data_IF_550389346297
#
_entry.id   IF_550389346297
#
_cell.length_a   1.000
_cell.length_b   1.000
_cell.length_c   1.000
_cell.angle_alpha   90.00
_cell.angle_beta   90.00
_cell.angle_gamma   90.00
#
_symmetry.space_group_name_H-M   'P 1'
#
loop_
_entity.id
_entity.type
_entity.pdbx_description
1 polymer ?
#
# COMPACT_ATOMS: atom_id res chain seq x y z
N UNK A 1 32.22 17.94 9.99
CA UNK A 1 31.22 16.82 9.87
C UNK A 1 30.51 16.97 9.19
N UNK A 2 29.99 16.59 8.13
CA UNK A 2 28.68 16.79 7.44
C UNK A 2 27.48 16.20 8.36
N UNK A 3 26.69 17.11 8.54
CA UNK A 3 25.48 17.37 8.83
C UNK A 3 24.79 15.50 8.47
N UNK A 4 24.33 14.96 9.29
CA UNK A 4 23.97 14.01 8.70
C UNK A 4 22.42 14.42 8.53
N UNK A 5 21.99 14.44 7.07
CA UNK A 5 20.86 14.53 6.56
C UNK A 5 19.73 13.67 7.31
N UNK A 6 18.88 14.20 8.30
CA UNK A 6 18.36 13.30 8.72
C UNK A 6 16.60 14.34 9.20
N UNK A 7 15.57 13.76 8.50
CA UNK A 7 14.10 13.72 8.29
C UNK A 7 13.33 14.21 9.74
N UNK A 8 14.12 13.78 10.57
CA UNK A 8 13.75 13.55 12.27
C UNK A 8 14.87 14.34 13.16
N UNK A 9 13.69 14.88 14.11
CA UNK A 9 14.75 15.45 15.64
C UNK A 9 14.34 14.81 16.85
N UNK A 10 15.50 14.95 17.62
CA UNK A 10 15.11 14.28 18.89
C UNK A 10 13.94 15.33 19.64
N UNK A 11 13.22 14.87 20.92
CA UNK A 11 12.37 15.18 21.69
C UNK A 11 13.00 15.12 22.67
N UNK A 12 12.32 16.12 23.75
CA UNK A 12 11.92 15.44 25.54
C UNK A 12 10.88 14.63 25.75
N UNK A 13 11.14 13.38 26.50
CA UNK A 13 9.96 12.75 27.17
C UNK A 13 8.95 13.47 27.86
N UNK A 14 9.22 14.86 28.35
CA UNK A 14 8.62 15.31 29.16
C UNK A 14 7.52 16.27 27.98
N UNK A 15 7.64 16.66 27.00
CA UNK A 15 6.87 17.02 26.14
C UNK A 15 5.49 16.54 25.75
N UNK A 16 4.33 16.99 25.70
CA UNK A 16 2.89 16.63 25.21
C UNK A 16 3.41 16.03 23.64
N UNK A 17 2.44 15.23 23.46
CA UNK A 17 2.60 14.76 22.16
C UNK A 17 2.20 15.91 21.02
N UNK A 18 2.52 15.94 19.52
CA UNK A 18 2.65 16.71 18.46
C UNK A 18 2.11 16.04 17.32
N UNK A 19 1.59 17.05 16.29
CA UNK A 19 1.56 16.29 15.23
C UNK A 19 3.21 16.41 14.84
N UNK A 20 3.76 14.98 14.22
CA UNK A 20 4.88 14.47 13.20
C UNK A 20 5.45 13.57 15.00
N UNK A 21 5.43 13.22 15.28
CA UNK A 21 5.54 12.50 16.40
C UNK A 21 5.21 11.49 15.95
N UNK A 22 6.54 9.83 15.81
CA UNK A 22 6.30 8.89 15.71
C UNK A 22 6.39 8.19 16.81
N UNK A 23 5.28 7.13 16.75
CA UNK A 23 4.81 6.36 17.52
C UNK A 23 5.46 4.45 17.01
N UNK A 24 5.88 4.02 17.70
CA UNK A 24 6.57 2.70 17.91
C UNK A 24 5.50 1.98 18.69
N UNK A 25 5.16 0.45 17.99
CA UNK A 25 4.10 -0.25 18.72
C UNK A 25 5.20 -1.11 19.18
N UNK A 26 4.48 -1.32 20.75
CA UNK A 26 5.67 -2.01 21.84
C UNK A 26 5.29 -3.83 21.43
N UNK A 27 4.84 -3.84 21.29
CA UNK A 27 4.00 -5.66 20.03
C UNK A 27 5.17 -5.28 19.51
N UNK A 28 6.13 -6.77 19.30
CA UNK A 28 7.32 -6.74 18.04
C UNK A 28 6.59 -7.52 17.16
N UNK A 29 5.26 -8.18 17.29
CA UNK A 29 4.65 -8.56 16.21
C UNK A 29 3.28 -7.79 15.55
N UNK A 30 3.31 -6.70 16.05
CA UNK A 30 2.50 -5.47 15.47
C UNK A 30 2.54 -5.74 13.75
N UNK A 31 1.37 -5.85 13.36
CA UNK A 31 0.95 -5.81 11.52
C UNK A 31 1.66 -4.70 10.72
N UNK A 32 2.13 -4.17 9.91
CA UNK A 32 2.47 -3.38 9.36
C UNK A 32 2.03 -2.05 9.39
N UNK A 33 0.95 -2.09 9.21
CA UNK A 33 -0.26 -0.77 9.58
C UNK A 33 -0.24 -0.14 10.96
N UNK A 34 0.18 -0.97 11.84
CA UNK A 34 0.18 -0.18 13.05
C UNK A 34 1.40 -0.62 14.08
N UNK A 35 2.59 -1.14 13.52
CA UNK A 35 3.96 -0.97 14.31
C UNK A 35 4.68 0.25 14.36
N UNK A 36 4.63 1.15 13.27
CA UNK A 36 4.87 2.37 13.00
C UNK A 36 3.80 3.34 12.79
N UNK A 37 3.94 4.32 13.28
CA UNK A 37 2.60 5.59 13.10
C UNK A 37 3.20 6.85 13.05
N UNK A 38 3.13 7.67 12.52
CA UNK A 38 3.10 9.52 12.41
C UNK A 38 1.64 9.75 12.75
N UNK A 39 1.80 10.28 13.80
CA UNK A 39 0.93 11.13 14.10
C UNK A 39 0.88 12.52 13.52
N UNK A 40 -0.66 12.73 12.66
CA UNK A 40 -1.08 13.72 12.08
C UNK A 40 -2.36 14.25 12.34
N UNK A 41 -3.00 14.03 13.33
CA UNK A 41 -3.64 15.05 14.62
C UNK A 41 -3.18 16.21 14.65
N UNK A 42 -3.97 17.62 14.28
CA UNK A 42 -3.41 19.00 14.36
C UNK A 42 -2.96 18.94 15.77
N UNK A 43 -1.73 20.18 15.65
CA UNK A 43 -1.53 20.67 17.15
C UNK A 43 -2.53 21.57 17.88
N UNK A 44 -3.05 21.89 17.02
CA UNK A 44 -4.39 23.22 17.34
C UNK A 44 -5.32 22.08 18.22
N UNK A 45 -5.87 20.29 17.65
CA UNK A 45 -6.91 19.69 17.60
C UNK A 45 -5.95 18.95 19.50
N UNK A 46 -4.90 19.23 19.92
CA UNK A 46 -4.18 18.42 20.38
C UNK A 46 -4.20 19.49 21.69
N UNK A 47 -3.40 20.58 21.53
CA UNK A 47 -3.79 21.35 22.43
C UNK A 47 -5.14 21.97 23.08
N UNK A 48 -5.97 21.41 22.43
CA UNK A 48 -7.49 21.91 22.82
C UNK A 48 -8.16 21.00 23.14
N UNK A 49 -7.62 19.85 23.57
CA UNK A 49 -8.41 18.41 23.71
C UNK A 49 -9.64 18.32 22.38
N UNK A 50 -9.66 18.64 21.26
CA UNK A 50 -10.72 18.35 20.29
C UNK A 50 -10.44 17.08 19.77
N UNK A 51 -9.50 16.22 20.04
CA UNK A 51 -9.59 14.58 20.08
C UNK A 51 -10.42 13.74 20.30
N UNK A 52 -10.93 14.32 21.29
CA UNK A 52 -11.48 13.00 22.51
C UNK A 52 -10.84 11.84 22.98
N UNK A 53 -9.23 12.20 23.38
CA UNK A 53 -8.78 11.14 23.45
C UNK A 53 -7.73 10.40 22.30
N UNK A 54 -8.54 10.49 21.35
CA UNK A 54 -8.60 9.65 19.87
C UNK A 54 -6.96 10.73 18.89
N UNK A 55 -6.04 9.98 18.90
CA UNK A 55 -4.96 10.39 18.11
C UNK A 55 -5.19 10.00 16.84
N UNK A 56 -5.09 10.56 15.48
CA UNK A 56 -5.00 10.11 14.19
C UNK A 56 -3.70 9.61 13.96
N UNK A 57 -3.35 8.50 13.31
CA UNK A 57 -2.01 8.41 12.70
C UNK A 57 -2.08 8.26 11.33
N UNK A 58 -0.80 7.74 10.79
CA UNK A 58 -1.19 7.18 9.19
C UNK A 58 0.25 6.13 9.74
N UNK A 59 0.02 5.06 8.96
CA UNK A 59 1.43 4.18 8.74
C UNK A 59 2.72 4.33 8.14
N UNK A 60 4.15 4.11 8.48
CA UNK A 60 5.19 4.41 7.91
C UNK A 60 5.47 3.00 7.82
N UNK A 61 5.02 2.72 6.56
CA UNK A 61 5.58 1.15 5.88
C UNK A 61 7.27 1.31 5.55
N UNK A 62 7.72 0.22 5.75
CA UNK A 62 9.07 0.08 4.81
C UNK A 62 9.01 -0.37 3.64
N UNK A 63 10.02 -0.05 2.82
CA UNK A 63 9.85 0.24 1.65
C UNK A 63 10.05 -0.89 0.76
N UNK A 64 10.27 -2.06 1.60
CA UNK A 64 9.73 -3.59 0.93
C UNK A 64 8.37 -3.55 1.12
N UNK A 65 8.02 -3.64 2.46
CA UNK A 65 5.92 -3.54 2.16
C UNK A 65 5.76 -2.90 1.81
N UNK A 66 5.84 -1.39 1.64
CA UNK A 66 5.16 -0.66 0.63
C UNK A 66 4.86 -1.33 -0.87
N UNK A 67 6.27 -1.53 -1.21
CA UNK A 67 6.48 -2.35 -2.58
C UNK A 67 5.81 -3.39 -2.72
N UNK A 68 5.82 -4.34 -1.66
CA UNK A 68 4.80 -5.43 -2.05
C UNK A 68 3.60 -5.72 -1.52
N UNK A 69 3.12 -4.55 -0.87
CA UNK A 69 1.62 -4.73 -0.82
C UNK A 69 0.91 -4.00 -1.96
N UNK A 70 1.88 -2.59 -2.50
CA UNK A 70 1.21 -1.50 -3.74
C UNK A 70 1.60 -1.59 -4.66
N UNK A 71 2.69 -1.74 -5.02
CA UNK A 71 3.00 -1.56 -6.22
C UNK A 71 3.52 -3.68 -7.08
N UNK A 72 4.41 -4.45 -6.50
CA UNK A 72 4.05 -5.32 -6.99
C UNK A 72 2.69 -6.07 -7.14
N UNK A 73 1.56 -6.09 -6.76
CA UNK A 73 0.60 -6.45 -6.93
C UNK A 73 -0.24 -5.60 -8.21
N UNK A 74 -0.19 -4.71 -8.57
CA UNK A 74 0.03 -3.79 -10.23
C UNK A 74 0.84 -4.55 -10.92
N UNK A 75 1.96 -4.63 -10.71
CA UNK A 75 2.91 -5.01 -11.85
C UNK A 75 2.45 -6.75 -12.31
N UNK A 76 2.33 -7.11 -11.64
CA UNK A 76 1.56 -8.88 -11.54
C UNK A 76 0.48 -8.49 -12.32
N UNK A 77 -0.47 -7.51 -12.14
CA UNK A 77 -2.09 -8.05 -12.86
C UNK A 77 -1.97 -7.38 -14.20
N UNK A 78 -0.92 -6.04 -14.36
CA UNK A 78 -0.47 -5.84 -16.04
C UNK A 78 0.31 -6.88 -16.53
N UNK A 79 0.53 -7.74 -16.00
CA UNK A 79 1.71 -8.74 -16.34
C UNK A 79 1.01 -10.00 -17.31
N UNK A 80 0.30 -10.08 -16.26
CA UNK A 80 -0.77 -11.41 -16.55
C UNK A 80 -1.96 -11.15 -17.62
N UNK A 81 -1.90 -10.51 -17.72
CA UNK A 81 -2.94 -10.06 -18.71
C UNK A 81 -2.73 -10.65 -20.03
N UNK A 82 -1.18 -10.18 -20.78
CA UNK A 82 -0.87 -11.01 -21.96
C UNK A 82 -0.94 -12.82 -22.06
N UNK A 83 -0.45 -13.32 -20.94
CA UNK A 83 -0.61 -14.55 -20.78
C UNK A 83 -2.06 -15.25 -20.70
N UNK A 84 -2.95 -14.79 -19.90
CA UNK A 84 -4.02 -14.73 -19.89
C UNK A 84 -5.62 -14.35 -21.28
N UNK A 85 -4.62 -13.79 -21.78
CA UNK A 85 -4.95 -13.01 -23.07
C UNK A 85 -4.42 -14.60 -24.36
N UNK A 86 -3.03 -14.80 -24.09
CA UNK A 86 -2.93 -15.90 -25.14
C UNK A 86 -3.84 -16.83 -24.92
N UNK A 87 -4.42 -17.23 -23.78
CA UNK A 87 -4.95 -18.83 -23.53
C UNK A 87 -6.49 -18.67 -23.72
N UNK A 88 -7.05 -17.63 -23.51
CA UNK A 88 -8.42 -17.05 -24.07
C UNK A 88 -8.48 -17.13 -25.71
N UNK A 89 -7.20 -16.89 -26.37
CA UNK A 89 -7.39 -17.03 -27.78
C UNK A 89 -7.22 -18.66 -28.09
N UNK A 90 -6.57 -19.46 -27.17
CA UNK A 90 -6.58 -20.44 -27.80
C UNK A 90 -8.18 -21.09 -27.24
N UNK A 91 -8.27 -20.71 -26.15
CA UNK A 91 -10.39 -21.39 -26.01
C UNK A 91 -11.02 -20.77 -27.26
N UNK A 92 -11.20 -19.61 -27.23
CA UNK A 92 -11.96 -19.04 -28.74
C UNK A 92 -11.53 -20.07 -30.29
N UNK A 93 -10.52 -20.65 -30.34
CA UNK A 93 -10.28 -20.98 -31.53
C UNK A 93 -10.55 -22.47 -31.58
N UNK A 94 -10.37 -22.74 -30.66
CA UNK A 94 -10.77 -24.66 -30.27
C UNK A 94 -12.80 -24.73 -29.86
N UNK A 95 -13.33 -23.92 -29.60
CA UNK A 95 -14.83 -23.67 -29.83
C UNK A 95 -15.25 -23.63 -28.24
N UNK A 96 -13.71 -23.69 -27.12
CA UNK A 96 -13.81 -23.82 -26.15
C UNK A 96 -15.29 -23.35 -25.35
N UNK A 97 -15.25 -23.36 -23.86
CA UNK A 97 -16.03 -22.77 -22.99
C UNK A 97 -15.87 -21.38 -22.96
N UNK A 98 -17.14 -20.65 -22.66
CA UNK A 98 -16.77 -18.59 -22.59
C UNK A 98 -16.50 -18.97 -21.08
N UNK A 99 -15.52 -18.69 -21.16
CA UNK A 99 -15.00 -18.44 -19.11
C UNK A 99 -13.99 -16.49 -19.30
N UNK A 100 -14.58 -16.12 -18.00
CA UNK A 100 -13.63 -14.80 -18.08
C UNK A 100 -12.65 -14.99 -17.36
N UNK A 101 -11.76 -13.63 -18.31
CA UNK A 101 -10.02 -13.62 -17.94
C UNK A 101 -9.88 -14.18 -16.13
N UNK A 102 -10.50 -13.22 -15.71
CA UNK A 102 -10.54 -13.44 -13.70
C UNK A 102 -10.43 -15.03 -13.60
N UNK A 103 -11.63 -15.86 -13.73
CA UNK A 103 -11.93 -17.48 -13.32
C UNK A 103 -10.96 -18.37 -14.17
N UNK A 104 -10.54 -17.57 -15.67
CA UNK A 104 -9.41 -18.82 -16.09
C UNK A 104 -8.27 -18.40 -15.12
N UNK A 105 -7.46 -17.25 -15.07
CA UNK A 105 -6.31 -17.06 -13.99
C UNK A 105 -6.64 -17.72 -12.52
N UNK A 106 -7.78 -17.80 -11.74
CA UNK A 106 -7.94 -18.81 -11.07
C UNK A 106 -7.80 -20.35 -11.36
N UNK A 107 -8.06 -20.73 -12.50
CA UNK A 107 -8.11 -21.93 -13.08
C UNK A 107 -6.27 -22.40 -12.57
N UNK A 108 -5.93 -21.49 -13.30
CA UNK A 108 -4.25 -22.35 -13.62
C UNK A 108 -3.61 -22.00 -12.37
N UNK A 109 -4.00 -21.45 -11.11
CA UNK A 109 -4.03 -21.60 -9.75
C UNK A 109 -4.46 -22.45 -9.13
N UNK A 110 -5.33 -23.33 -9.23
CA UNK A 110 -6.15 -24.38 -9.25
C UNK A 110 -5.90 -25.95 -9.54
N UNK A 111 -5.36 -26.13 -11.03
CA UNK A 111 -4.94 -27.15 -11.29
C UNK A 111 -3.28 -26.63 -12.20
N UNK A 112 -2.84 -28.25 -12.64
CA UNK A 112 -1.80 -28.21 -12.88
C UNK A 112 -1.79 -27.67 -14.53
N UNK A 113 -0.46 -27.45 -14.85
CA UNK A 113 -0.83 -27.34 -16.48
C UNK A 113 -1.41 -28.68 -17.26
N UNK A 114 -0.52 -29.91 -16.90
CA UNK A 114 -1.15 -31.05 -17.47
C UNK A 114 -2.50 -31.36 -17.56
N UNK A 115 -2.90 -31.32 -16.36
CA UNK A 115 -4.29 -31.33 -15.89
C UNK A 115 -5.44 -30.18 -17.08
N UNK A 116 -5.03 -29.23 -17.10
CA UNK A 116 -5.77 -28.04 -18.01
C UNK A 116 -5.92 -28.44 -19.27
N UNK A 117 -4.47 -29.13 -19.61
CA UNK A 117 -4.08 -28.99 -21.01
C UNK A 117 -5.12 -30.32 -21.60
N UNK A 118 -4.96 -31.58 -20.64
CA UNK A 118 -5.64 -32.48 -20.95
C UNK A 118 -7.39 -31.94 -20.85
N UNK A 119 -8.22 -31.49 -20.20
CA UNK A 119 -8.85 -31.05 -19.66
C UNK A 119 -9.77 -30.21 -21.09
N UNK A 120 -8.61 -29.60 -21.55
CA UNK A 120 -9.22 -28.80 -22.94
C UNK A 120 -8.94 -29.62 -24.28
N UNK A 121 -8.22 -31.05 -23.93
CA UNK A 121 -7.61 -31.66 -25.10
C UNK A 121 -6.81 -30.72 -26.39
N UNK A 122 -6.24 -29.97 -25.04
CA UNK A 122 -5.48 -29.47 -26.34
C UNK A 122 -4.25 -30.28 -27.36
N UNK A 123 -3.73 -30.04 -28.49
CA UNK A 123 -3.20 -30.92 -29.45
C UNK A 123 -2.14 -30.11 -29.68
N UNK A 124 -0.57 -30.72 -29.74
CA UNK A 124 0.31 -30.46 -30.57
C UNK A 124 0.98 -28.44 -30.18
N UNK A 125 0.54 -27.35 -31.10
CA UNK A 125 1.41 -26.38 -31.16
C UNK A 125 0.48 -25.61 -30.10
N UNK A 126 -0.83 -26.02 -30.01
CA UNK A 126 -1.80 -24.92 -29.02
C UNK A 126 -1.30 -26.11 -27.79
N UNK A 127 -1.16 -26.69 -27.47
CA UNK A 127 -0.85 -27.46 -25.97
C UNK A 127 0.54 -27.02 -25.29
N UNK A 128 1.24 -26.64 -26.50
CA UNK A 128 3.10 -26.01 -25.95
C UNK A 128 2.80 -24.79 -26.03
N UNK A 129 1.77 -23.88 -26.50
CA UNK A 129 1.47 -22.26 -26.31
C UNK A 129 0.82 -22.17 -24.86
N UNK A 130 -0.31 -23.11 -24.95
CA UNK A 130 -1.00 -23.34 -23.34
C UNK A 130 -0.49 -22.86 -21.70
N UNK A 131 0.79 -24.47 -22.32
CA UNK A 131 1.55 -24.88 -21.13
C UNK A 131 2.70 -23.61 -20.70
N UNK A 132 3.10 -23.12 -21.65
CA UNK A 132 3.88 -22.18 -21.56
C UNK A 132 3.53 -20.63 -21.01
N UNK A 133 1.68 -20.46 -21.48
CA UNK A 133 1.35 -19.55 -20.35
C UNK A 133 0.64 -19.56 -18.93
N UNK A 134 0.49 -20.72 -19.09
CA UNK A 134 -0.25 -21.61 -17.66
C UNK A 134 0.62 -21.19 -16.81
N UNK A 135 2.14 -21.96 -17.00
CA UNK A 135 3.36 -21.87 -15.85
C UNK A 135 3.71 -20.59 -15.90
N UNK A 136 3.75 -19.72 -16.79
CA UNK A 136 3.77 -18.07 -16.73
C UNK A 136 2.76 -17.52 -15.75
N UNK A 137 1.52 -17.84 -15.82
CA UNK A 137 0.86 -16.79 -15.07
C UNK A 137 1.00 -17.95 -13.65
N UNK A 138 1.43 -19.26 -13.08
CA UNK A 138 1.35 -19.30 -11.83
C UNK A 138 2.96 -18.89 -11.43
N UNK A 139 3.68 -18.61 -12.55
CA UNK A 139 4.83 -18.16 -11.81
C UNK A 139 4.81 -16.41 -11.16
N UNK A 140 3.40 -16.08 -11.89
CA UNK A 140 3.73 -14.77 -11.91
C UNK A 140 2.88 -14.49 -10.67
N UNK A 141 1.66 -15.37 -10.20
CA UNK A 141 1.05 -15.32 -9.24
C UNK A 141 1.85 -15.97 -7.80
N UNK A 142 2.62 -16.71 -8.20
CA UNK A 142 3.41 -17.29 -6.95
C UNK A 142 3.08 -16.35 -5.23
N UNK A 143 3.07 -16.58 -4.70
CA UNK A 143 2.91 -15.70 -3.40
C UNK A 143 4.57 -15.78 -2.65
N UNK A 144 5.04 -14.66 -2.40
CA UNK A 144 6.31 -14.28 -2.46
C UNK A 144 6.41 -13.34 -0.63
N UNK A 145 6.64 -13.44 0.36
CA UNK A 145 7.54 -12.96 1.64
C UNK A 145 8.21 -11.81 1.42
N UNK A 146 9.34 -12.12 0.77
CA UNK A 146 10.00 -10.96 0.22
C UNK A 146 9.99 -10.38 -1.03
N UNK A 147 10.24 -9.05 -0.86
CA UNK A 147 10.62 -8.54 -2.40
C UNK A 147 11.29 -9.05 -3.37
N UNK A 148 12.26 -9.82 -2.91
CA UNK A 148 13.42 -9.84 -3.78
C UNK A 148 12.76 -11.44 -4.87
N UNK A 149 12.10 -12.51 -3.55
CA UNK A 149 11.35 -12.98 -4.32
C UNK A 149 10.18 -13.01 -4.95
N UNK A 150 9.73 -12.08 -5.01
CA UNK A 150 8.53 -11.71 -5.13
C UNK A 150 8.84 -10.81 -6.92
N UNK A 151 9.73 -10.11 -7.17
CA UNK A 151 10.61 -9.48 -8.27
C UNK A 151 11.22 -10.84 -9.14
N UNK A 152 12.00 -11.65 -8.67
CA UNK A 152 12.19 -12.90 -9.33
C UNK A 152 11.34 -13.10 -9.64
N UNK A 153 9.93 -13.71 -9.15
CA UNK A 153 8.65 -14.48 -9.69
C UNK A 153 8.41 -13.44 -10.75
N UNK A 154 8.30 -12.10 -10.70
CA UNK A 154 7.62 -11.27 -12.01
C UNK A 154 8.77 -11.54 -13.24
N UNK A 155 9.69 -11.72 -13.23
CA UNK A 155 11.09 -11.64 -14.18
C UNK A 155 10.58 -13.24 -14.76
N UNK A 156 10.88 -14.36 -14.25
CA UNK A 156 10.67 -15.51 -14.67
C UNK A 156 9.92 -15.81 -15.43
N UNK A 157 8.66 -15.19 -14.29
CA UNK A 157 7.58 -15.81 -15.07
C UNK A 157 7.58 -14.89 -16.87
N UNK A 158 7.63 -13.97 -16.89
CA UNK A 158 7.85 -13.82 -18.11
C UNK A 158 8.75 -14.28 -19.23
N UNK A 159 9.72 -14.63 -18.87
CA UNK A 159 10.86 -15.50 -19.15
C UNK A 159 10.23 -17.54 -19.59
N UNK A 160 9.10 -17.22 -19.15
CA UNK A 160 8.68 -18.80 -19.29
C UNK A 160 7.79 -19.11 -20.19
N UNK A 161 7.41 -17.69 -20.96
CA UNK A 161 5.87 -17.49 -21.80
C UNK A 161 6.75 -18.17 -23.36
N UNK A 162 5.51 -18.50 -24.13
CA UNK A 162 5.88 -18.61 -26.02
C UNK A 162 6.87 -18.33 -26.37
N UNK A 163 6.52 -16.66 -26.29
CA UNK A 163 7.56 -15.85 -26.79
C UNK A 163 7.92 -14.58 -25.88
N UNK A 164 8.91 -15.44 -24.97
CA UNK A 164 9.88 -14.85 -23.66
C UNK A 164 10.27 -13.18 -24.05
N UNK A 165 10.60 -12.19 -23.81
CA UNK A 165 11.50 -11.01 -23.95
C UNK A 165 12.14 -11.47 -23.77
N UNK A 166 13.40 -10.43 -24.06
CA UNK A 166 14.41 -10.67 -23.68
C UNK A 166 14.62 -10.40 -21.90
N UNK A 167 15.76 -10.86 -21.55
CA UNK A 167 16.02 -10.82 -19.98
C UNK A 167 16.17 -9.36 -19.31
N UNK A 168 16.71 -8.57 -20.26
CA UNK A 168 16.87 -7.13 -20.19
C UNK A 168 15.61 -6.52 -19.77
N UNK A 169 14.50 -6.83 -21.07
CA UNK A 169 13.46 -6.22 -21.13
C UNK A 169 12.32 -6.49 -20.20
N UNK A 170 12.45 -8.15 -19.77
CA UNK A 170 11.90 -8.25 -18.50
C UNK A 170 12.28 -7.73 -17.17
N UNK A 171 12.97 -7.38 -16.91
CA UNK A 171 13.83 -6.73 -15.62
C UNK A 171 13.43 -5.63 -15.32
N UNK A 172 13.43 -4.74 -17.04
CA UNK A 172 13.40 -3.22 -17.09
C UNK A 172 11.34 -2.86 -16.56
N UNK A 173 10.98 -3.72 -17.45
CA UNK A 173 8.96 -3.94 -17.36
C UNK A 173 8.49 -3.95 -15.42
N UNK A 174 9.94 -5.12 -14.88
CA UNK A 174 9.62 -5.09 -13.23
C UNK A 174 10.39 -3.92 -12.42
N UNK A 175 11.32 -3.70 -12.93
CA UNK A 175 11.95 -2.64 -11.98
C UNK A 175 11.66 -0.93 -12.54
N UNK A 176 10.89 -0.60 -13.88
CA UNK A 176 10.54 0.69 -13.94
C UNK A 176 9.59 1.26 -13.13
N UNK A 177 8.41 0.21 -12.75
CA UNK A 177 7.79 0.46 -11.72
C UNK A 177 7.99 1.10 -10.09
N UNK A 178 8.96 0.17 -9.71
CA UNK A 178 9.60 0.19 -8.62
C UNK A 178 10.39 1.27 -8.37
N UNK A 179 11.22 1.92 -9.54
CA UNK A 179 11.96 2.77 -9.59
C UNK A 179 11.20 4.14 -9.56
N UNK A 180 10.25 4.13 -10.04
CA UNK A 180 9.43 5.37 -10.31
C UNK A 180 8.15 5.60 -9.05
N UNK A 181 8.53 4.55 -8.21
CA UNK A 181 7.49 4.44 -6.75
C UNK A 181 8.44 5.26 -5.91
N UNK A 182 9.56 5.48 -5.98
CA UNK A 182 10.25 5.93 -5.65
C UNK A 182 11.07 7.69 -5.70
N UNK A 183 10.95 7.62 -7.12
CA UNK A 183 11.07 9.12 -7.56
C UNK A 183 9.69 9.88 -7.71
N UNK A 184 8.42 9.04 -7.79
CA UNK A 184 7.26 9.93 -8.17
C UNK A 184 6.20 9.29 -7.25
N UNK A 185 6.31 8.65 -5.87
CA UNK A 185 4.97 8.07 -5.52
C UNK A 185 3.64 8.52 -5.72
N UNK A 186 2.68 7.56 -5.67
CA UNK A 186 1.72 8.58 -5.87
C UNK A 186 1.03 9.55 -4.77
N UNK A 187 0.05 9.92 -5.27
CA UNK A 187 -0.44 11.21 -4.40
C UNK A 187 -0.72 10.54 -2.53
N UNK A 188 -0.83 9.84 -2.60
CA UNK A 188 -1.21 9.03 -1.45
C UNK A 188 -0.09 8.55 -0.63
N UNK A 189 1.11 8.53 -1.63
CA UNK A 189 2.44 8.15 -0.53
C UNK A 189 3.18 9.31 -0.47
N UNK A 190 4.20 9.22 0.71
CA UNK A 190 5.26 9.68 0.76
C UNK A 190 6.46 8.84 0.90
N UNK A 191 7.74 9.14 0.59
CA UNK A 191 8.98 8.71 0.89
C UNK A 191 9.96 9.12 2.05
N UNK A 192 9.82 8.77 3.15
CA UNK A 192 11.14 8.94 4.02
C UNK A 192 12.08 8.29 3.81
N UNK A 193 13.43 8.67 4.27
CA UNK A 193 14.38 7.88 4.33
C UNK A 193 15.33 7.45 5.40
N UNK A 194 14.57 8.39 6.72
CA UNK A 194 14.63 8.15 8.21
C UNK A 194 13.83 8.73 8.91
N UNK A 195 13.33 8.19 9.91
CA UNK A 195 12.59 8.69 10.57
C UNK A 195 12.93 8.23 12.15
N UNK A 196 13.70 8.04 12.43
CA UNK A 196 14.31 7.77 13.91
C UNK A 196 15.92 7.13 13.72
N UNK A 197 16.94 7.15 14.64
CA UNK A 197 18.26 6.89 15.02
C UNK A 197 18.33 5.05 14.27
N UNK A 198 17.60 4.33 14.51
CA UNK A 198 17.38 2.77 14.56
C UNK A 198 16.49 2.73 13.44
N UNK A 199 16.29 4.03 12.21
CA UNK A 199 14.90 3.53 11.46
C UNK A 199 15.56 4.08 9.89
N UNK A 200 16.55 3.66 9.47
CA UNK A 200 17.26 4.51 8.03
C UNK A 200 17.28 3.36 6.48
N UNK A 201 16.26 2.39 6.68
CA UNK A 201 15.75 1.62 5.49
C UNK A 201 14.93 2.10 4.47
N UNK A 202 14.46 3.73 4.72
CA UNK A 202 13.82 4.29 3.99
C UNK A 202 12.45 3.42 4.35
N UNK A 203 11.28 4.29 4.22
CA UNK A 203 10.26 3.94 4.50
C UNK A 203 9.11 5.11 3.70
N UNK A 204 7.70 4.47 3.38
CA UNK A 204 6.46 5.33 2.79
C UNK A 204 5.53 5.70 4.08
N UNK A 205 5.13 6.98 4.12
CA UNK A 205 4.00 7.41 5.14
C UNK A 205 2.97 7.11 3.89
N UNK A 206 2.12 6.14 3.95
CA UNK A 206 0.43 5.71 3.56
C UNK A 206 -0.33 6.40 4.30
N UNK A 207 -0.75 7.58 3.07
CA UNK A 207 -2.08 8.16 3.61
C UNK A 207 -3.27 8.25 3.01
N UNK A 208 -3.56 7.09 2.75
CA UNK A 208 -4.82 6.29 2.46
C UNK A 208 -5.53 5.38 3.85
N UNK A 209 -4.21 5.41 4.44
CA UNK A 209 -5.01 4.44 5.57
C UNK A 209 -4.68 5.04 7.05
N UNK A 210 -5.76 4.92 7.86
CA UNK A 210 -5.49 5.64 8.86
C UNK A 210 -6.10 5.23 10.20
N UNK A 211 -5.16 5.20 11.10
CA UNK A 211 -5.20 4.54 12.52
C UNK A 211 -5.90 5.49 13.77
N UNK A 212 -6.24 5.18 14.78
CA UNK A 212 -6.77 5.98 15.65
C UNK A 212 -6.71 5.19 17.25
N UNK A 213 -5.37 5.87 17.82
CA UNK A 213 -4.68 5.84 18.76
C UNK A 213 -5.56 6.34 20.00
N UNK A 214 -5.48 5.74 21.11
CA UNK A 214 -6.07 6.20 22.23
C UNK A 214 -4.82 6.36 22.88
N UNK A 215 -4.55 7.68 23.15
CA UNK A 215 -3.74 8.96 23.81
C UNK A 215 -3.05 8.13 24.92
N UNK A 216 -4.06 7.72 25.92
CA UNK A 216 -3.31 7.16 27.25
C UNK A 216 -3.17 5.71 26.68
N UNK A 217 -2.85 4.88 25.46
CA UNK A 217 -2.05 3.93 25.32
C UNK A 217 -0.73 4.54 24.13
N UNK A 218 -0.69 5.74 24.60
CA UNK A 218 0.95 6.54 24.43
C UNK A 218 1.80 6.16 25.41
N UNK A 219 3.16 6.18 25.26
CA UNK A 219 3.61 6.12 26.72
C UNK A 219 3.96 7.54 26.83
N UNK A 220 3.97 8.46 27.47
CA UNK A 220 4.29 9.82 27.17
C UNK A 220 5.24 10.14 28.60
N UNK A 221 5.93 9.05 29.60
CA UNK A 221 6.83 9.01 30.32
C UNK A 221 7.06 7.87 31.00
N UNK A 222 7.73 7.82 32.47
CA UNK A 222 7.87 6.17 32.78
C UNK A 222 6.52 5.59 33.97
N UNK A 223 5.47 6.10 33.64
CA UNK A 223 4.66 5.31 34.82
C UNK A 223 3.49 4.70 33.83
N UNK A 224 3.64 4.87 32.85
CA UNK A 224 2.30 3.96 31.79
C UNK A 224 2.46 2.22 31.95
N UNK A 225 1.77 1.73 32.63
CA UNK A 225 2.21 -0.07 32.55
C UNK A 225 1.38 -0.40 31.15
N UNK A 226 0.60 0.45 30.89
CA UNK A 226 -0.84 -0.27 29.88
C UNK A 226 -0.38 0.31 28.68
N UNK A 227 0.85 0.70 28.34
CA UNK A 227 1.18 1.41 27.17
C UNK A 227 1.18 0.26 25.89
N UNK A 228 0.73 0.63 24.91
CA UNK A 228 0.79 -0.08 23.36
C UNK A 228 1.56 0.37 22.56
N UNK A 229 1.84 2.06 22.48
CA UNK A 229 2.73 2.63 22.09
C UNK A 229 3.71 3.01 22.78
N UNK A 230 5.16 3.42 21.85
CA UNK A 230 6.09 4.25 22.65
C UNK A 230 6.60 5.16 21.52
N UNK A 231 6.84 6.59 21.97
CA UNK A 231 7.09 7.65 21.49
C UNK A 231 8.94 7.65 20.89
N UNK A 232 9.26 7.46 19.66
CA UNK A 232 10.10 7.19 19.23
C UNK A 232 11.12 7.90 18.59
N UNK A 233 10.62 9.39 18.13
CA UNK A 233 11.01 10.68 17.45
C UNK A 233 9.79 11.65 17.24
N UNK A 234 10.25 12.40 16.60
CA UNK A 234 9.41 13.37 15.72
C UNK A 234 10.02 14.05 14.73
N UNK A 235 9.32 13.75 13.38
CA UNK A 235 9.79 14.36 11.90
C UNK A 235 9.82 15.88 11.94
N UNK A 236 10.81 16.75 11.14
CA UNK A 236 10.79 18.02 11.49
C UNK A 236 9.87 18.85 11.06
N UNK A 237 9.49 20.27 10.98
CA UNK A 237 7.94 20.85 10.58
C UNK A 237 8.05 20.37 8.97
N UNK A 238 8.95 20.71 8.59
CA UNK A 238 9.32 21.16 6.82
C UNK A 238 8.93 19.47 6.11
N UNK A 239 8.58 18.37 6.66
CA UNK A 239 8.37 17.19 6.53
C UNK A 239 7.05 16.96 6.35
N UNK A 240 6.60 17.11 8.49
CA UNK A 240 5.25 17.14 8.92
C UNK A 240 3.97 17.80 7.99
N UNK A 241 4.42 19.44 7.67
CA UNK A 241 3.90 20.16 6.96
C UNK A 241 3.35 19.60 5.43
N UNK A 242 4.56 19.15 4.90
CA UNK A 242 4.91 18.14 3.72
C UNK A 242 3.84 17.52 3.21
N UNK A 243 3.80 16.71 4.60
CA UNK A 243 2.85 15.21 4.69
C UNK A 243 1.51 15.54 4.90
N UNK A 244 1.36 16.72 6.08
CA UNK A 244 0.18 16.88 6.66
C UNK A 244 -0.88 17.65 5.32
N UNK A 245 -0.12 18.18 4.22
CA UNK A 245 -0.55 19.01 2.99
C UNK A 245 -1.18 17.99 1.71
N UNK A 246 -0.25 17.00 1.61
CA UNK A 246 -0.76 15.80 0.83
C UNK A 246 -1.90 14.93 1.71
N UNK A 247 -1.66 14.94 2.63
CA UNK A 247 -2.73 14.06 3.50
C UNK A 247 -3.65 15.17 2.99
N UNK A 248 -4.33 16.36 3.88
CA UNK A 248 -5.40 17.27 2.91
C UNK A 248 -5.92 16.89 1.50
N UNK A 249 -5.30 17.15 0.57
CA UNK A 249 -4.91 16.86 -1.06
C UNK A 249 -5.67 15.48 -1.14
N UNK A 250 -5.61 14.20 -0.72
CA UNK A 250 -5.97 13.10 -0.97
C UNK A 250 -7.52 12.64 -0.88
N UNK A 251 -7.70 13.99 0.56
CA UNK A 251 -9.27 13.77 0.92
C UNK A 251 -10.06 14.94 0.91
N UNK A 252 -9.45 15.77 0.18
CA UNK A 252 -10.34 16.99 -0.48
C UNK A 252 -10.64 16.86 -1.69
N UNK A 253 -10.49 16.26 -2.44
CA UNK A 253 -10.52 16.09 -4.00
C UNK A 253 -12.16 15.36 -4.14
N UNK A 254 -13.49 15.57 -3.67
CA UNK A 254 -14.44 15.22 -3.17
C UNK A 254 -15.06 16.30 -2.23
N UNK A 255 -15.90 17.17 -3.47
CA UNK A 255 -16.76 18.53 -2.96
C UNK A 255 -18.15 17.17 -2.63
N UNK A 256 -18.59 17.95 -1.70
CA UNK A 256 -20.42 17.62 -1.54
C UNK A 256 -21.54 17.91 -2.69
N UNK A 257 -22.25 17.55 -3.29
CA UNK A 257 -23.14 18.02 -4.36
C UNK A 257 -23.97 19.25 -3.78
N UNK A 258 -24.32 20.48 -4.36
CA UNK A 258 -25.44 21.21 -4.00
C UNK A 258 -26.57 20.61 -2.98
N UNK A 259 -26.56 19.69 -3.69
CA UNK A 259 -28.20 19.57 -3.13
C UNK A 259 -27.91 19.16 -1.24
N UNK A 260 -26.93 18.69 -0.84
CA UNK A 260 -26.65 18.50 0.72
C UNK A 260 -26.66 19.86 0.93
N UNK A 261 -26.13 20.82 0.87
CA UNK A 261 -26.46 22.05 0.96
C UNK A 261 -27.45 22.68 1.43
N UNK A 262 -28.42 22.62 0.18
CA UNK A 262 -29.74 23.15 0.87
C UNK A 262 -30.70 22.33 1.28
N UNK A 263 -29.93 20.86 1.32
CA UNK A 263 -30.72 19.76 2.77
C UNK A 263 -30.88 20.26 3.84
N UNK A 264 -29.55 20.67 4.03
CA UNK A 264 -28.70 21.11 5.31
C UNK A 264 -29.38 22.19 5.86
N UNK A 265 -29.87 23.53 5.12
CA UNK A 265 -30.00 24.26 5.47
C UNK A 265 -31.97 24.17 5.39
N UNK A 266 -32.48 23.54 4.92
CA UNK A 266 -33.95 23.24 5.44
C UNK A 266 -33.95 22.97 6.67
N UNK A 267 -33.16 21.80 7.24
CA UNK A 267 -32.73 21.40 8.46
C UNK A 267 -32.71 22.11 10.13
N UNK A 268 -32.10 22.88 9.48
CA UNK A 268 -31.76 24.46 9.96
C UNK A 268 -32.97 25.17 10.01
N UNK A 269 -33.95 25.47 9.16
CA UNK A 269 -35.07 26.60 9.49
C UNK A 269 -36.19 25.45 10.20
N UNK A 270 -36.22 24.38 9.69
CA UNK A 270 -37.22 23.32 10.23
C UNK A 270 -37.14 23.20 12.30
N UNK A 271 -35.57 23.40 12.57
CA UNK A 271 -35.41 23.33 13.97
C UNK A 271 -35.41 24.55 14.49
N UNK A 272 -35.22 25.69 13.97
CA UNK A 272 -35.66 27.22 14.07
C UNK A 272 -37.25 27.23 14.26
N UNK A 273 -38.17 26.69 13.45
CA UNK A 273 -39.50 26.72 13.28
C UNK A 273 -40.03 26.02 15.08
N UNK A 274 -39.57 24.84 14.99
CA UNK A 274 -39.96 23.90 16.09
C UNK A 274 -39.44 24.70 17.68
N UNK A 275 -38.86 25.74 17.70
CA UNK A 275 -38.65 27.02 18.95
C UNK A 275 -39.62 28.16 19.31
N UNK A 276 -40.21 28.41 17.85
CA UNK A 276 -41.29 29.51 17.71
C UNK A 276 -42.73 28.83 18.52
#
# INVERSE_FOLDING_TARGET
MADVFAEFCDFSTSEPLRQGDILEAIDINAAMWERHLMVITADCDLAFNKHHGRVTCIPLLTAEEYLLEMVVPRVRNRLVEKPVGELLKILDRIGGPRVSAERLRHWTTEESADSIIQALKLLEKDAVIARAAIESIQQLDASADELNQALRNLVDGQLGGDKPPTRKNAVARVLDPVREAYQRPPGDAMFISTFAASHDRGYFAYLRHLEQVWEPEVAIGPKHRDAKYKRISRLRDRYTHALVQRFATVFMAIGLPHEYEEARDVYFELMGDALK
#
